data_IF_050194711142
#
_entry.id   IF_050194711142
#
_cell.length_a   1.000
_cell.length_b   1.000
_cell.length_c   1.000
_cell.angle_alpha   90.00
_cell.angle_beta   90.00
_cell.angle_gamma   90.00
#
_symmetry.space_group_name_H-M   'P 1'
#
loop_
_entity.id
_entity.type
_entity.pdbx_description
1 polymer ?
#
# COMPACT_ATOMS: atom_id res chain seq x y z
N UNK A 1 23.18 26.45 4.30
CA UNK A 1 22.04 25.94 5.49
C UNK A 1 23.61 24.80 5.84
N UNK A 2 23.21 24.60 7.39
CA UNK A 2 23.95 23.95 8.02
C UNK A 2 23.57 21.91 8.12
N UNK A 3 24.97 21.56 7.67
CA UNK A 3 24.91 20.27 7.21
C UNK A 3 23.28 19.06 7.97
N UNK A 4 23.79 19.97 9.10
CA UNK A 4 22.85 19.02 10.61
C UNK A 4 21.17 18.98 9.95
N UNK A 5 21.09 19.98 9.15
CA UNK A 5 19.23 19.88 8.71
C UNK A 5 18.71 19.56 7.59
N UNK A 6 20.05 18.61 7.05
CA UNK A 6 20.29 18.38 5.41
C UNK A 6 19.23 16.93 5.36
N UNK A 7 19.39 15.90 6.78
CA UNK A 7 18.57 14.40 6.84
C UNK A 7 17.06 14.78 7.20
N UNK A 8 17.00 16.22 7.86
CA UNK A 8 15.29 16.13 8.11
C UNK A 8 14.57 16.99 7.37
N UNK A 9 15.00 18.04 6.23
CA UNK A 9 14.66 18.45 4.94
C UNK A 9 14.50 17.68 3.88
N UNK A 10 15.54 16.63 3.89
CA UNK A 10 15.15 15.31 2.89
C UNK A 10 13.22 14.60 2.86
N UNK A 11 12.81 14.83 3.88
CA UNK A 11 11.39 14.65 3.62
C UNK A 11 10.76 15.84 3.34
N UNK A 12 10.82 16.50 2.29
CA UNK A 12 10.40 17.42 1.23
C UNK A 12 10.40 17.41 -0.34
N UNK A 13 11.21 15.94 -0.75
CA UNK A 13 11.18 15.08 -2.03
C UNK A 13 10.80 13.71 -1.32
N UNK A 14 9.80 13.53 -2.19
CA UNK A 14 9.46 11.46 -1.98
C UNK A 14 10.87 11.33 -2.52
N UNK A 15 11.85 10.80 -1.88
CA UNK A 15 12.77 9.72 -2.76
C UNK A 15 12.16 9.04 -3.48
N UNK A 16 12.10 9.43 -4.99
CA UNK A 16 12.08 8.25 -5.74
C UNK A 16 13.05 7.82 -5.68
N UNK A 17 13.62 6.61 -4.73
CA UNK A 17 14.62 6.00 -5.02
C UNK A 17 14.09 4.80 -6.66
N UNK A 18 14.81 5.18 -8.07
CA UNK A 18 14.82 4.53 -9.00
C UNK A 18 16.60 3.87 -8.64
N UNK A 19 16.44 3.56 -7.50
CA UNK A 19 18.13 2.75 -6.94
C UNK A 19 17.60 1.55 -7.87
N UNK A 20 18.32 1.38 -9.42
CA UNK A 20 18.37 0.25 -10.00
C UNK A 20 18.59 -0.94 -9.18
N UNK A 21 17.72 -1.53 -8.96
CA UNK A 21 18.17 -3.07 -7.64
C UNK A 21 19.21 -3.91 -8.76
N UNK A 22 20.49 -3.78 -8.62
CA UNK A 22 21.57 -4.59 -9.49
C UNK A 22 21.08 -6.24 -8.75
N UNK A 23 21.58 -6.96 -10.14
CA UNK A 23 21.64 -8.11 -9.78
C UNK A 23 22.30 -9.00 -9.25
N UNK A 24 21.97 -9.66 -8.65
CA UNK A 24 22.82 -10.56 -7.64
C UNK A 24 23.67 -11.16 -8.56
N UNK A 25 25.41 -10.47 -8.08
CA UNK A 25 26.55 -10.98 -8.66
C UNK A 25 27.36 -10.08 -9.31
N UNK A 26 27.11 -8.86 -9.98
CA UNK A 26 27.68 -7.83 -10.78
C UNK A 26 28.06 -6.85 -10.02
N UNK A 27 29.03 -6.34 -9.84
CA UNK A 27 29.54 -5.00 -8.99
C UNK A 27 28.43 -3.53 -9.94
N UNK A 28 28.42 -2.58 -9.52
CA UNK A 28 27.97 -1.46 -9.87
C UNK A 28 28.72 -0.65 -11.17
N UNK A 29 28.09 -1.18 -12.27
CA UNK A 29 29.03 -0.15 -13.32
C UNK A 29 28.77 1.06 -13.43
N UNK A 30 29.65 2.18 -13.55
CA UNK A 30 29.86 3.57 -13.42
C UNK A 30 28.87 3.91 -14.81
N UNK A 31 27.63 4.89 -15.06
CA UNK A 31 26.62 5.08 -15.79
C UNK A 31 28.03 6.24 -17.00
N UNK A 32 28.56 5.48 -18.28
CA UNK A 32 28.82 6.28 -19.29
C UNK A 32 28.79 5.48 -20.67
N UNK A 33 27.55 4.52 -20.94
CA UNK A 33 27.33 4.64 -22.44
C UNK A 33 26.39 4.10 -23.00
N UNK A 34 25.84 4.26 -23.96
CA UNK A 34 24.56 4.65 -24.80
C UNK A 34 24.04 3.59 -25.25
N UNK A 35 23.97 2.59 -24.68
CA UNK A 35 23.12 1.17 -24.99
C UNK A 35 21.65 1.06 -24.26
N UNK A 36 20.49 1.82 -24.18
CA UNK A 36 19.21 1.72 -23.27
C UNK A 36 18.57 0.32 -23.55
N UNK A 37 18.90 -0.47 -24.28
CA UNK A 37 18.05 -1.91 -24.89
C UNK A 37 17.37 -2.05 -23.27
N UNK A 38 15.94 -1.74 -23.68
CA UNK A 38 14.96 -1.85 -22.77
C UNK A 38 14.82 -3.50 -21.83
N UNK A 39 16.15 -3.88 -21.42
CA UNK A 39 15.77 -5.52 -20.72
C UNK A 39 16.62 -5.63 -19.71
N UNK A 40 17.35 -4.35 -19.04
CA UNK A 40 18.72 -4.43 -18.00
C UNK A 40 18.25 -4.42 -16.58
N UNK A 41 17.11 -3.65 -16.82
CA UNK A 41 16.68 -2.57 -15.42
C UNK A 41 15.32 -2.57 -15.08
N UNK A 42 14.78 -3.52 -13.95
CA UNK A 42 13.41 -3.20 -13.09
C UNK A 42 12.21 -4.39 -13.68
N UNK A 43 13.27 -5.83 -13.88
CA UNK A 43 11.75 -6.73 -13.51
C UNK A 43 12.28 -7.69 -12.08
N UNK A 44 11.54 -7.34 -11.20
CA UNK A 44 10.93 -8.09 -9.75
C UNK A 44 11.47 -9.29 -10.22
N UNK A 45 12.18 -9.72 -9.36
CA UNK A 45 12.71 -11.65 -9.17
C UNK A 45 12.60 -11.68 -7.36
N UNK A 46 12.33 -13.16 -7.20
CA UNK A 46 12.49 -13.66 -6.05
C UNK A 46 13.71 -13.45 -5.23
N UNK A 47 14.74 -13.15 -5.98
CA UNK A 47 16.11 -12.75 -5.76
C UNK A 47 16.06 -11.68 -4.82
N UNK A 48 15.42 -10.49 -4.79
CA UNK A 48 15.32 -9.38 -4.58
C UNK A 48 14.87 -8.81 -3.32
N UNK A 49 14.34 -9.75 -2.62
CA UNK A 49 13.40 -9.33 -1.35
C UNK A 49 14.52 -9.03 0.02
N UNK A 50 15.74 -9.46 -0.61
CA UNK A 50 16.89 -9.33 0.91
C UNK A 50 17.36 -7.79 0.61
N UNK A 51 17.57 -7.25 -0.60
CA UNK A 51 17.95 -5.85 -0.95
C UNK A 51 16.63 -4.54 -0.49
N UNK A 52 15.64 -5.35 -0.39
CA UNK A 52 14.67 -4.28 -0.07
C UNK A 52 14.31 -4.59 1.74
N UNK A 53 14.74 -5.77 2.38
CA UNK A 53 14.75 -6.04 3.99
C UNK A 53 16.09 -4.43 4.35
N UNK A 54 17.17 -4.66 3.52
CA UNK A 54 18.29 -3.83 3.68
C UNK A 54 17.87 -2.09 3.63
N UNK A 55 17.54 -2.16 2.52
CA UNK A 55 16.78 -0.52 2.51
C UNK A 55 15.70 -0.37 3.34
N UNK A 56 14.99 -0.79 3.70
CA UNK A 56 13.98 -0.58 5.02
C UNK A 56 14.56 -0.58 6.29
N UNK A 57 15.92 -0.67 6.64
CA UNK A 57 16.49 -0.64 7.83
C UNK A 57 16.66 0.69 7.96
N UNK A 58 16.57 1.54 7.12
CA UNK A 58 16.82 3.07 7.52
C UNK A 58 15.22 3.68 6.87
N UNK A 59 14.64 3.32 7.30
CA UNK A 59 12.81 3.63 6.45
C UNK A 59 12.10 3.41 8.17
N UNK A 60 11.30 4.09 7.90
CA UNK A 60 9.92 4.16 9.08
C UNK A 60 8.67 3.18 9.29
N UNK A 61 8.64 3.08 7.08
CA UNK A 61 6.96 2.26 7.20
C UNK A 61 7.39 2.04 5.50
N UNK A 62 7.10 0.77 5.21
CA UNK A 62 7.35 0.33 3.54
C UNK A 62 5.96 -0.09 2.93
N UNK A 63 5.63 0.93 1.90
CA UNK A 63 4.59 0.70 1.02
C UNK A 63 4.98 -0.61 0.23
N UNK A 64 3.71 -1.68 -0.48
CA UNK A 64 4.01 -2.52 -1.15
C UNK A 64 2.89 -2.98 -2.28
N UNK A 65 3.00 -2.96 -3.35
CA UNK A 65 1.81 -3.67 -4.23
C UNK A 65 1.33 -2.56 -5.75
N UNK A 66 1.15 -1.10 -5.40
CA UNK A 66 1.33 -0.44 -6.55
C UNK A 66 1.49 -0.45 -7.20
N UNK A 67 1.80 -0.73 -8.97
CA UNK A 67 2.49 -1.06 -10.13
C UNK A 67 3.74 -2.15 -9.91
N UNK A 68 3.32 -3.06 -8.82
CA UNK A 68 4.24 -4.14 -8.52
C UNK A 68 4.09 -5.27 -9.93
N UNK A 69 3.12 -5.08 -10.55
CA UNK A 69 2.74 -6.24 -11.70
C UNK A 69 2.73 -7.36 -10.88
N UNK A 70 2.45 -8.78 -11.46
CA UNK A 70 2.54 -10.27 -11.56
C UNK A 70 3.42 -11.01 -12.33
N UNK A 71 4.24 -11.65 -11.55
CA UNK A 71 6.10 -11.77 -11.66
C UNK A 71 5.42 -13.55 -11.41
N UNK A 72 6.42 -14.39 -11.95
CA UNK A 72 6.83 -15.67 -11.42
C UNK A 72 7.77 -15.73 -9.94
N UNK A 73 6.82 -16.31 -8.84
CA UNK A 73 7.32 -15.95 -7.61
C UNK A 73 7.18 -14.62 -6.87
N UNK A 74 6.26 -13.63 -7.06
CA UNK A 74 5.68 -12.79 -6.43
C UNK A 74 4.94 -13.10 -5.02
N UNK A 75 4.41 -13.91 -4.76
CA UNK A 75 4.08 -14.48 -3.71
C UNK A 75 5.22 -15.25 -2.87
N UNK A 76 6.05 -15.60 -3.11
CA UNK A 76 7.49 -15.82 -2.50
C UNK A 76 8.07 -14.30 -2.02
N UNK A 77 8.07 -13.43 -2.88
CA UNK A 77 8.49 -12.10 -2.52
C UNK A 77 7.87 -11.24 -1.68
N UNK A 78 6.67 -11.19 -1.91
CA UNK A 78 5.86 -10.64 -0.82
C UNK A 78 6.09 -11.26 0.79
N UNK A 79 5.74 -12.67 0.87
CA UNK A 79 6.34 -13.83 1.67
C UNK A 79 7.63 -12.63 2.41
N UNK A 80 8.53 -13.21 1.62
CA UNK A 80 9.68 -12.89 2.01
C UNK A 80 9.92 -11.38 2.74
N UNK A 81 9.32 -10.12 2.31
CA UNK A 81 9.21 -9.13 2.61
C UNK A 81 8.63 -9.15 4.07
N UNK A 82 7.12 -9.68 3.96
CA UNK A 82 6.40 -9.75 5.40
C UNK A 82 7.35 -10.42 6.15
N UNK A 83 8.07 -11.38 6.34
CA UNK A 83 8.93 -12.16 7.42
C UNK A 83 9.91 -11.66 7.43
N UNK A 84 10.70 -10.94 6.53
CA UNK A 84 11.93 -10.05 7.01
C UNK A 84 12.01 -9.17 7.34
N UNK A 85 11.52 -7.78 7.32
CA UNK A 85 10.99 -6.84 7.37
C UNK A 85 10.60 -6.38 8.99
N UNK A 86 11.14 -5.55 9.35
CA UNK A 86 10.42 -5.20 10.73
C UNK A 86 9.42 -3.94 11.52
N UNK A 87 9.37 -3.06 10.11
CA UNK A 87 8.99 -1.93 10.18
C UNK A 87 7.44 -2.05 9.65
N UNK A 88 6.52 -0.73 10.28
CA UNK A 88 4.92 -0.95 9.57
C UNK A 88 4.92 -1.40 8.03
N UNK A 89 3.98 -2.27 7.85
CA UNK A 89 3.52 -2.56 6.41
C UNK A 89 2.29 -1.72 5.85
N UNK A 90 2.11 -1.36 4.74
CA UNK A 90 0.98 -1.06 4.03
C UNK A 90 1.26 -2.01 2.71
N UNK A 91 -0.31 -3.02 2.62
CA UNK A 91 -0.22 -3.53 1.27
C UNK A 91 -1.43 -3.80 0.43
N UNK A 92 -1.23 -3.34 -0.40
CA UNK A 92 -2.41 -2.96 -1.81
C UNK A 92 -2.49 -3.08 -3.12
N UNK A 93 -3.04 -3.45 -4.08
CA UNK A 93 -3.06 -4.19 -4.94
C UNK A 93 -2.25 -5.31 -5.44
N UNK A 94 -1.44 -5.40 -5.95
CA UNK A 94 -0.75 -6.84 -6.70
C UNK A 94 0.06 -7.32 -5.15
N UNK A 95 0.69 -6.67 -4.44
CA UNK A 95 0.65 -7.65 -3.61
C UNK A 95 -0.12 -8.48 -2.32
N UNK A 96 -1.64 -7.62 -2.48
CA UNK A 96 -2.56 -8.47 -1.99
C UNK A 96 -3.20 -9.57 -2.69
N UNK A 97 -3.33 -9.44 -4.06
CA UNK A 97 -3.39 -10.54 -4.83
C UNK A 97 -2.30 -11.33 -4.77
N UNK A 98 -0.77 -11.09 -4.88
CA UNK A 98 0.27 -12.12 -4.85
C UNK A 98 -0.49 -12.70 -3.39
N UNK A 99 -0.49 -12.03 -2.32
CA UNK A 99 -0.80 -12.92 -1.07
C UNK A 99 -2.10 -14.12 -0.99
N UNK A 100 -3.12 -13.71 -1.94
CA UNK A 100 -4.16 -14.35 -2.21
C UNK A 100 -3.51 -15.71 -3.27
N UNK A 101 -2.88 -15.41 -4.10
CA UNK A 101 -2.61 -16.52 -4.69
C UNK A 101 -1.45 -17.57 -4.15
N UNK A 102 -1.07 -16.80 -3.15
CA UNK A 102 -0.15 -18.02 -1.86
C UNK A 102 -0.92 -18.74 -1.08
N UNK A 103 -1.85 -19.04 -1.46
CA UNK A 103 -3.10 -19.81 -0.69
C UNK A 103 -3.60 -18.89 0.51
N UNK A 104 -4.22 -19.59 1.80
CA UNK A 104 -4.58 -19.07 3.13
C UNK A 104 -4.00 -18.12 3.75
N UNK A 105 -4.51 -17.12 3.83
CA UNK A 105 -3.69 -15.99 4.53
C UNK A 105 -3.53 -16.26 6.05
N UNK A 106 -4.23 -17.46 6.77
CA UNK A 106 -3.66 -18.15 7.89
C UNK A 106 -2.38 -18.59 8.32
N UNK A 107 -2.16 -19.06 7.17
CA UNK A 107 -0.47 -19.70 6.80
C UNK A 107 0.89 -18.97 7.61
N UNK A 108 0.26 -17.15 7.19
CA UNK A 108 1.14 -15.86 7.55
C UNK A 108 1.40 -16.05 8.67
N UNK A 109 2.89 -15.54 9.41
CA UNK A 109 2.92 -15.81 10.22
C UNK A 109 2.79 -13.98 11.26
N UNK A 110 2.32 -14.06 12.06
CA UNK A 110 1.87 -12.61 13.27
C UNK A 110 3.32 -11.83 12.82
N UNK A 111 2.95 -10.88 12.95
CA UNK A 111 4.23 -9.79 12.35
C UNK A 111 4.13 -8.58 14.09
N UNK A 112 5.17 -8.43 14.49
CA UNK A 112 5.57 -7.52 15.83
C UNK A 112 5.02 -5.99 15.45
N UNK A 113 5.68 -5.71 14.42
CA UNK A 113 5.20 -4.43 13.52
C UNK A 113 3.73 -4.42 12.76
N UNK A 114 3.48 -3.00 12.83
CA UNK A 114 1.81 -2.93 12.12
C UNK A 114 1.77 -3.65 11.00
N UNK A 115 1.03 -3.91 10.69
CA UNK A 115 0.61 -4.20 9.04
C UNK A 115 -1.37 -3.69 8.93
N UNK A 116 -1.13 -3.05 7.52
CA UNK A 116 -2.48 -2.45 6.96
C UNK A 116 -2.59 -3.03 5.68
N UNK A 117 -3.70 -3.54 5.54
CA UNK A 117 -4.17 -4.47 4.23
C UNK A 117 -4.95 -2.90 3.88
N UNK A 118 -5.35 -2.91 2.31
CA UNK A 118 -5.95 -1.93 2.05
C UNK A 118 -7.22 -2.49 0.60
N UNK A 119 -7.90 -3.83 0.77
CA UNK A 119 -8.40 -4.53 -0.19
C UNK A 119 -9.31 -3.65 -0.63
N UNK A 120 -9.81 -3.66 -1.75
CA UNK A 120 -11.16 -3.40 -2.40
C UNK A 120 -12.24 -4.43 -1.90
N UNK A 121 -13.16 -4.53 -2.27
CA UNK A 121 -14.22 -5.60 -2.17
C UNK A 121 -13.66 -7.09 -2.68
N UNK A 122 -13.69 -6.71 -3.79
CA UNK A 122 -13.11 -7.89 -5.02
C UNK A 122 -11.64 -8.38 -4.47
N UNK A 123 -10.53 -7.66 -4.10
CA UNK A 123 -9.29 -8.25 -3.40
C UNK A 123 -9.78 -9.14 -2.11
N UNK A 124 -10.29 -8.54 -1.41
CA UNK A 124 -11.20 -8.93 -0.01
C UNK A 124 -11.42 -10.21 -0.44
N UNK A 125 -12.67 -10.41 -1.29
CA UNK A 125 -13.09 -12.09 -2.06
C UNK A 125 -11.88 -13.22 -2.05
N UNK A 126 -10.81 -12.75 -2.83
CA UNK A 126 -10.28 -13.03 -2.90
C UNK A 126 -9.16 -13.94 -1.73
N UNK A 127 -9.20 -12.82 -1.06
CA UNK A 127 -8.00 -13.57 0.41
C UNK A 127 -8.93 -14.33 1.46
N UNK A 128 -10.18 -14.57 1.21
CA UNK A 128 -11.40 -14.96 2.11
C UNK A 128 -11.59 -16.33 1.00
N UNK A 129 -11.36 -16.69 -0.15
CA UNK A 129 -11.59 -17.73 -1.47
C UNK A 129 -13.05 -17.40 -0.55
N UNK A 130 -14.04 -16.21 -1.15
CA UNK A 130 -15.51 -16.46 -1.50
C UNK A 130 -15.87 -15.01 -2.72
N UNK A 131 -16.99 -14.93 -2.84
CA UNK A 131 -17.88 -14.31 -3.29
C UNK A 131 -17.44 -12.78 -3.32
N UNK A 132 -17.43 -11.98 -4.27
CA UNK A 132 -17.18 -10.53 -4.02
C UNK A 132 -18.30 -9.66 -3.10
N UNK A 133 -19.74 -10.43 -3.65
CA UNK A 133 -21.03 -10.30 -3.29
C UNK A 133 -21.42 -10.74 -1.28
N UNK A 134 -20.51 -12.31 -1.37
CA UNK A 134 -20.35 -12.39 0.10
C UNK A 134 -20.02 -11.07 0.98
N UNK A 135 -19.06 -10.98 0.38
CA UNK A 135 -17.98 -9.59 1.21
C UNK A 135 -18.75 -8.53 1.26
N UNK A 136 -19.92 -8.03 0.34
CA UNK A 136 -20.70 -6.91 0.25
C UNK A 136 -21.78 -7.02 1.21
N UNK A 137 -22.41 -8.24 1.72
CA UNK A 137 -23.36 -8.11 2.36
C UNK A 137 -23.39 -8.00 3.87
N UNK A 138 -22.31 -8.27 4.10
CA UNK A 138 -22.01 -7.63 5.47
C UNK A 138 -20.57 -7.39 5.41
N UNK A 139 -19.58 -6.06 5.48
CA UNK A 139 -18.88 -5.54 5.24
C UNK A 139 -17.77 -5.45 6.47
N UNK A 140 -18.88 -4.86 7.70
CA UNK A 140 -18.55 -4.70 8.39
C UNK A 140 -18.04 -5.63 9.21
N UNK A 141 -18.64 -6.61 9.30
CA UNK A 141 -18.48 -8.02 10.25
C UNK A 141 -16.92 -8.85 9.50
N UNK A 142 -17.12 -8.81 8.35
CA UNK A 142 -16.17 -9.48 7.49
C UNK A 142 -15.34 -8.69 7.67
N UNK A 143 -14.66 -7.50 7.87
CA UNK A 143 -13.58 -6.87 8.13
C UNK A 143 -13.04 -6.93 9.47
N UNK A 144 -14.10 -6.63 10.43
CA UNK A 144 -13.67 -6.64 11.59
C UNK A 144 -13.13 -8.65 11.65
N UNK A 145 -13.67 -9.16 11.44
CA UNK A 145 -13.13 -10.70 11.48
C UNK A 145 -12.07 -11.51 11.13
N UNK A 146 -11.87 -10.90 10.04
CA UNK A 146 -10.42 -10.68 9.46
C UNK A 146 -9.02 -9.98 9.89
N UNK A 147 -9.79 -8.58 10.42
CA UNK A 147 -8.30 -7.88 11.12
C UNK A 147 -8.29 -8.31 12.49
N UNK A 148 -9.38 -8.92 13.45
CA UNK A 148 -9.17 -9.51 14.72
C UNK A 148 -8.29 -11.33 14.19
N UNK A 149 -8.94 -11.60 13.46
CA UNK A 149 -8.50 -12.88 13.50
C UNK A 149 -6.94 -13.02 13.11
N UNK A 150 -6.07 -12.11 12.14
CA UNK A 150 -5.15 -11.99 11.81
C UNK A 150 -4.07 -10.99 12.64
N UNK A 151 -4.64 -10.50 13.90
CA UNK A 151 -3.75 -9.15 14.08
C UNK A 151 -3.78 -8.25 13.30
N UNK A 152 -4.11 -7.43 12.37
CA UNK A 152 -3.84 -6.68 11.47
C UNK A 152 -4.75 -5.17 11.77
N UNK A 153 -4.72 -4.01 10.73
CA UNK A 153 -5.25 -3.17 10.23
C UNK A 153 -6.36 -3.56 9.04
N UNK A 154 -7.37 -3.42 8.66
CA UNK A 154 -7.77 -3.63 7.43
C UNK A 154 -8.50 -2.68 7.47
N UNK A 155 -8.39 -2.18 5.78
CA UNK A 155 -9.09 -1.02 4.97
C UNK A 155 -10.05 -1.51 3.95
N UNK A 156 -11.19 -1.75 4.27
CA UNK A 156 -11.96 -2.54 3.13
C UNK A 156 -12.54 -1.66 2.17
N UNK A 157 -11.87 -0.93 1.15
CA UNK A 157 -12.26 0.15 0.14
C UNK A 157 -13.89 -0.12 -0.35
N UNK A 158 -14.37 1.19 -0.86
CA UNK A 158 -15.45 0.76 -1.14
C UNK A 158 -16.47 2.51 -0.55
N UNK A 159 -17.77 2.21 -1.63
CA UNK A 159 -18.56 3.41 -0.64
C UNK A 159 -18.83 3.29 0.89
N UNK A 160 -18.56 4.03 1.62
CA UNK A 160 -18.12 4.14 3.13
C UNK A 160 -17.41 2.76 3.34
N UNK A 161 -16.00 3.51 3.00
CA UNK A 161 -14.84 2.36 3.75
C UNK A 161 -14.48 2.07 4.91
N UNK A 162 -14.50 0.88 5.72
CA UNK A 162 -14.83 -0.18 6.63
C UNK A 162 -13.02 0.35 6.83
N UNK A 163 -12.98 0.47 8.44
CA UNK A 163 -11.43 0.57 8.81
C UNK A 163 -11.61 -0.46 10.25
N UNK A 164 -11.04 -1.64 10.41
CA UNK A 164 -11.01 -2.88 11.02
C UNK A 164 -9.81 -2.75 11.56
N UNK A 165 -9.76 -2.38 13.57
CA UNK A 165 -8.36 -2.95 14.16
C UNK A 165 -8.35 -3.73 14.78
N UNK A 166 -6.82 -4.85 14.82
CA UNK A 166 -7.10 -6.00 15.28
C UNK A 166 -7.79 -6.15 16.67
N UNK A 167 -7.95 -5.41 17.20
CA UNK A 167 -8.94 -5.48 18.80
C UNK A 167 -10.32 -5.37 18.50
N UNK A 168 -10.74 -5.25 17.27
CA UNK A 168 -12.34 -5.27 16.93
C UNK A 168 -12.75 -4.44 16.96
N UNK A 169 -12.40 -3.18 17.15
CA UNK A 169 -12.98 -1.82 16.81
C UNK A 169 -13.17 -1.86 15.32
N UNK A 170 -14.37 -0.57 14.97
CA UNK A 170 -14.47 -0.95 13.56
C UNK A 170 -14.81 0.61 13.05
N UNK A 171 -14.21 1.31 12.52
CA UNK A 171 -14.70 2.65 11.64
C UNK A 171 -15.14 2.84 10.68
N UNK A 172 -15.99 3.63 10.07
CA UNK A 172 -16.81 4.09 8.81
C UNK A 172 -16.61 5.25 8.44
N UNK A 173 -15.88 5.41 7.40
CA UNK A 173 -15.88 6.94 6.72
C UNK A 173 -17.05 7.26 6.22
N UNK A 174 -17.57 8.60 6.92
CA UNK A 174 -18.49 9.08 5.56
C UNK A 174 -18.20 9.89 4.48
N UNK A 175 -16.60 10.22 4.07
CA UNK A 175 -16.52 11.10 2.80
C UNK A 175 -16.18 10.00 1.94
N UNK A 176 -15.71 11.53 0.67
CA UNK A 176 -15.38 10.76 -0.32
C UNK A 176 -16.69 10.03 -1.57
N UNK A 177 -16.94 10.41 -2.76
CA UNK A 177 -18.06 10.14 -3.85
C UNK A 177 -17.61 9.03 -4.98
N UNK A 178 -18.48 9.11 -5.87
CA UNK A 178 -18.23 7.71 -6.99
C UNK A 178 -17.09 8.18 -7.76
N UNK A 179 -16.87 9.64 -8.35
CA UNK A 179 -16.09 10.00 -9.22
C UNK A 179 -14.38 9.78 -8.76
N UNK A 180 -14.55 9.64 -7.55
CA UNK A 180 -12.96 8.56 -6.91
C UNK A 180 -12.72 7.15 -7.27
N UNK A 181 -14.03 6.55 -7.57
CA UNK A 181 -13.72 5.01 -8.55
C UNK A 181 -12.83 5.17 -10.09
N UNK A 182 -11.84 5.75 -9.84
CA UNK A 182 -10.80 6.15 -11.08
C UNK A 182 -9.32 5.17 -10.58
N UNK A 183 -8.95 5.11 -12.02
CA UNK A 183 -7.50 4.54 -11.81
C UNK A 183 -6.50 5.30 -11.20
N UNK A 184 -5.56 5.00 -9.84
CA UNK A 184 -4.32 5.16 -9.45
C UNK A 184 -5.52 5.91 -7.89
N UNK A 185 -6.32 5.94 -7.60
CA UNK A 185 -6.95 6.58 -6.29
C UNK A 185 -6.68 5.75 -5.30
N UNK A 186 -6.50 4.23 -5.59
CA UNK A 186 -6.40 3.39 -4.62
C UNK A 186 -4.55 3.90 -4.21
N UNK A 187 -3.94 4.00 -5.12
CA UNK A 187 -2.22 4.18 -4.53
C UNK A 187 -1.84 5.83 -3.97
N UNK A 188 -2.91 6.68 -4.21
CA UNK A 188 -2.82 7.63 -3.52
C UNK A 188 -3.41 8.06 -1.91
N UNK A 189 -4.44 7.08 -1.56
CA UNK A 189 -4.54 6.17 -0.24
C UNK A 189 -3.17 5.92 0.11
N UNK A 190 -3.10 4.66 -0.91
CA UNK A 190 -1.69 4.06 -0.05
C UNK A 190 -0.90 4.42 0.58
N UNK A 191 -0.55 5.47 -0.61
CA UNK A 191 0.69 6.81 0.00
C UNK A 191 0.42 7.63 1.25
N UNK A 192 -0.61 8.14 1.44
CA UNK A 192 -1.13 8.59 2.12
C UNK A 192 -1.28 7.93 3.37
N UNK A 193 -1.65 6.56 3.60
CA UNK A 193 -1.30 6.19 5.07
C UNK A 193 0.05 5.76 5.07
N UNK A 194 0.83 5.16 4.51
CA UNK A 194 2.08 5.17 4.34
C UNK A 194 2.93 6.45 5.19
N UNK A 195 2.80 7.68 4.43
CA UNK A 195 3.24 8.83 5.14
C UNK A 195 2.50 9.05 6.73
N UNK A 196 1.70 8.66 6.98
CA UNK A 196 0.84 8.68 8.28
C UNK A 196 1.52 8.18 9.20
N UNK A 197 2.09 6.72 8.64
CA UNK A 197 2.26 5.96 9.64
C UNK A 197 4.03 5.97 9.42
N UNK A 198 4.91 7.01 8.62
CA UNK A 198 6.27 7.20 8.74
C UNK A 198 6.23 8.53 9.92
N UNK A 199 4.86 9.09 9.99
CA UNK A 199 5.02 10.13 10.76
C UNK A 199 5.36 10.16 12.40
N UNK A 200 4.30 8.58 12.47
CA UNK A 200 4.85 8.25 14.18
C UNK A 200 3.30 8.13 14.48
N UNK A 201 1.99 8.19 13.53
CA UNK A 201 0.98 7.44 13.87
C UNK A 201 0.89 6.01 13.71
N UNK A 202 -0.04 5.88 15.07
CA UNK A 202 -0.52 4.32 14.73
C UNK A 202 -0.81 3.85 13.65
N UNK A 203 -1.31 2.31 13.73
CA UNK A 203 -1.59 1.76 12.14
C UNK A 203 -2.96 2.16 12.33
N UNK A 204 -3.92 2.50 13.29
CA UNK A 204 -5.32 2.30 13.19
C UNK A 204 -5.49 3.83 12.72
N UNK A 205 -4.83 4.87 13.75
CA UNK A 205 -4.99 6.43 13.51
C UNK A 205 -4.84 6.90 12.11
N UNK A 206 -3.53 6.57 11.25
CA UNK A 206 -2.62 6.22 9.62
C UNK A 206 -3.78 6.03 9.32
N UNK A 207 -4.86 4.61 9.10
CA UNK A 207 -5.43 4.10 8.38
C UNK A 207 -6.82 4.94 8.48
N UNK A 208 -7.29 5.35 9.61
CA UNK A 208 -8.55 6.64 9.63
C UNK A 208 -8.65 7.66 9.31
N UNK A 209 -7.14 8.23 9.15
CA UNK A 209 -7.27 9.81 9.00
C UNK A 209 -6.86 9.60 7.34
N UNK A 210 -5.86 8.71 7.10
CA UNK A 210 -5.52 8.67 5.51
C UNK A 210 -6.55 8.20 4.71
N UNK A 211 -7.63 7.49 4.98
CA UNK A 211 -9.02 7.33 4.46
C UNK A 211 -9.57 8.73 4.31
N UNK A 212 -10.07 9.18 5.37
CA UNK A 212 -10.66 10.50 5.77
C UNK A 212 -10.23 11.47 4.77
N UNK A 213 -9.09 11.88 4.82
CA UNK A 213 -8.68 13.08 4.24
C UNK A 213 -8.44 12.31 2.80
N UNK A 214 -8.10 11.46 2.08
CA UNK A 214 -8.49 10.77 0.66
C UNK A 214 -9.93 10.86 0.66
N UNK A 215 -11.23 10.64 1.09
CA UNK A 215 -12.14 11.35 0.80
C UNK A 215 -12.76 12.30 1.10
N UNK A 216 -12.07 13.40 1.88
CA UNK A 216 -12.51 14.78 1.99
C UNK A 216 -11.96 15.33 0.30
N UNK A 217 -10.93 15.11 0.67
CA UNK A 217 -9.87 15.60 -0.76
C UNK A 217 -10.49 15.14 -2.12
N UNK A 218 -11.08 13.63 -2.11
CA UNK A 218 -11.80 13.65 -3.38
C UNK A 218 -13.22 14.18 -3.52
N UNK A 219 -13.83 14.75 -2.55
CA UNK A 219 -15.14 15.56 -2.43
C UNK A 219 -14.68 17.07 -2.99
N UNK A 220 -13.85 17.84 -2.60
CA UNK A 220 -13.53 18.59 -2.87
C UNK A 220 -12.75 19.23 -4.43
N UNK A 221 -12.20 17.82 -4.84
CA UNK A 221 -11.98 18.27 -5.66
C UNK A 221 -13.17 17.63 -6.74
N UNK A 222 -13.96 16.71 -7.02
CA UNK A 222 -15.39 16.71 -7.21
C UNK A 222 -15.99 18.16 -7.33
N UNK A 223 -16.37 19.01 -6.76
CA UNK A 223 -16.80 19.85 -6.62
C UNK A 223 -15.83 21.44 -7.36
N UNK A 224 -14.61 20.95 -7.75
CA UNK A 224 -14.10 22.05 -9.10
C UNK A 224 -14.20 21.21 -10.16
N UNK A 225 -14.91 19.98 -10.55
CA UNK A 225 -15.18 19.78 -12.18
C UNK A 225 -16.74 19.89 -12.12
N UNK A 226 -17.16 19.76 -13.68
CA UNK A 226 -18.31 20.21 -14.24
C UNK A 226 -18.85 18.74 -14.10
N UNK A 227 -18.31 18.08 -13.85
CA UNK A 227 -18.66 16.51 -13.14
C UNK A 227 -17.75 15.39 -12.59
N UNK A 228 -18.42 14.79 -11.60
CA UNK A 228 -17.64 14.30 -11.01
C UNK A 228 -16.53 13.24 -11.25
N UNK A 229 -17.54 12.49 -12.75
CA UNK A 229 -16.61 11.40 -13.29
C UNK A 229 -15.51 12.16 -13.86
N UNK A 230 -15.17 12.95 -14.19
CA UNK A 230 -13.93 13.32 -14.83
C UNK A 230 -12.84 13.60 -13.94
N UNK A 231 -13.02 13.21 -12.58
CA UNK A 231 -11.81 13.14 -11.68
C UNK A 231 -10.86 11.93 -11.92
N UNK A 232 -9.32 12.09 -11.75
CA UNK A 232 -8.55 11.57 -12.03
C UNK A 232 -7.91 11.68 -10.62
N UNK A 233 -6.71 10.50 -10.44
CA UNK A 233 -6.05 10.45 -8.84
C UNK A 233 -5.21 11.68 -8.94
N UNK A 234 -4.82 12.40 -9.56
CA UNK A 234 -4.37 13.52 -9.44
C UNK A 234 -5.05 14.98 -9.27
N UNK A 235 -6.46 14.72 -9.12
CA UNK A 235 -6.83 15.87 -8.89
C UNK A 235 -6.95 15.30 -7.11
N UNK A 236 -7.39 14.16 -7.00
CA UNK A 236 -7.47 14.31 -5.39
C UNK A 236 -6.00 14.76 -4.29
N UNK A 237 -4.80 13.78 -5.04
CA UNK A 237 -3.71 14.73 -4.62
C UNK A 237 -3.68 15.80 -4.42
N UNK A 238 -4.05 17.09 -5.58
CA UNK A 238 -3.55 18.19 -5.19
C UNK A 238 -4.61 18.73 -4.53
N UNK A 239 -5.71 18.45 -3.82
CA UNK A 239 -6.28 18.69 -2.81
C UNK A 239 -6.13 18.27 -1.54
N UNK A 240 -4.89 17.54 -1.20
CA UNK A 240 -5.22 17.06 0.02
C UNK A 240 -3.92 18.01 0.77
#
# INVERSE_FOLDING_TARGET
>A
MPDDLLPHLAGHVPEVMLAGITRSGEAAVSSHSADLSRSVYGQWKSTDSTQIAKLAESRDTLAVGPGMGRFEGDSLFVRSIWENVQLPLVLDADALNAIADAGDFASWPKRSAAVILTPHPGEMARLLGVSTQEVQRDRIETARRFASQHGITLVLKGTHTVIAAPDGRVYVNPTGNAGMSTGGAGDVLTGIIAGLLAQGLDAIQAACLGVYLHGEAGDRAAAKRQHMRSLIAGDILNEL
#
